data_IF_817605869011
#
_entry.id   IF_817605869011
#
_cell.length_a   1.000
_cell.length_b   1.000
_cell.length_c   1.000
_cell.angle_alpha   90.00
_cell.angle_beta   90.00
_cell.angle_gamma   90.00
#
_symmetry.space_group_name_H-M   'P 1'
#
loop_
_entity.id
_entity.type
_entity.pdbx_description
1 polymer ?
#
# COMPACT_ATOMS: atom_id res chain seq x y z
N UNK A 1 10.76 13.84 8.13
CA UNK A 1 11.75 14.96 6.95
C UNK A 1 10.68 15.82 7.40
N UNK A 2 11.25 17.49 7.26
CA UNK A 2 10.51 18.80 7.72
C UNK A 2 10.08 19.23 6.49
N UNK A 3 8.82 20.23 6.03
CA UNK A 3 8.01 20.27 5.68
C UNK A 3 8.47 21.29 4.26
N UNK A 4 9.93 21.65 4.08
CA UNK A 4 10.57 22.54 3.26
C UNK A 4 10.72 21.60 2.52
N UNK A 5 11.74 20.04 3.08
CA UNK A 5 12.21 19.01 2.14
C UNK A 5 10.95 18.49 1.12
N UNK A 6 9.84 17.93 2.30
CA UNK A 6 8.58 17.78 1.43
C UNK A 6 8.38 18.60 0.43
N UNK A 7 8.40 19.67 0.15
CA UNK A 7 7.76 21.00 -0.65
C UNK A 7 8.87 21.03 -1.80
N UNK A 8 10.26 20.77 -1.45
CA UNK A 8 10.84 20.56 -2.38
C UNK A 8 11.25 18.92 -2.92
N UNK A 9 11.04 17.96 -2.66
CA UNK A 9 10.54 17.09 -3.46
C UNK A 9 9.12 16.78 -4.14
N UNK A 10 8.61 17.49 -3.59
CA UNK A 10 7.17 17.59 -4.77
C UNK A 10 7.79 18.67 -6.07
N UNK A 11 8.43 19.24 -5.76
CA UNK A 11 8.57 20.31 -7.35
C UNK A 11 9.75 19.54 -8.04
N UNK A 12 10.70 18.88 -7.64
CA UNK A 12 11.71 17.59 -8.60
C UNK A 12 11.09 16.63 -9.35
N UNK A 13 11.06 16.55 -10.28
CA UNK A 13 10.37 15.61 -11.47
C UNK A 13 11.16 14.41 -10.88
N UNK A 14 12.43 14.34 -10.86
CA UNK A 14 13.13 13.19 -10.76
C UNK A 14 14.62 13.12 -9.51
N UNK A 15 14.72 12.49 -9.24
CA UNK A 15 15.94 12.08 -7.96
C UNK A 15 16.72 12.76 -7.93
N UNK A 16 17.50 13.88 -7.43
CA UNK A 16 18.53 14.86 -7.71
C UNK A 16 19.99 14.04 -7.47
N UNK A 17 20.90 13.79 -8.65
CA UNK A 17 22.21 13.39 -9.19
C UNK A 17 23.02 14.12 -8.39
N UNK A 18 24.51 13.60 -7.63
CA UNK A 18 25.48 14.21 -7.02
C UNK A 18 25.62 15.36 -6.85
N UNK A 19 25.53 16.15 -7.69
CA UNK A 19 25.64 17.66 -8.27
C UNK A 19 24.40 18.85 -7.67
N UNK A 20 22.91 17.85 -7.65
CA UNK A 20 21.41 18.21 -7.18
C UNK A 20 21.62 18.90 -5.08
N UNK A 21 19.92 19.11 -5.58
CA UNK A 21 19.87 19.40 -3.77
C UNK A 21 20.14 17.65 -3.02
N UNK A 22 21.13 17.79 -1.67
CA UNK A 22 20.96 16.78 -1.30
C UNK A 22 19.75 16.58 -0.24
N UNK A 23 18.67 15.42 -0.55
CA UNK A 23 18.11 15.07 0.18
C UNK A 23 18.40 13.80 1.54
N UNK A 24 17.56 14.20 2.24
CA UNK A 24 17.69 13.31 3.55
C UNK A 24 17.06 11.79 3.48
N UNK A 25 16.16 11.74 2.15
CA UNK A 25 15.93 10.45 1.94
C UNK A 25 16.30 9.72 0.77
N UNK A 26 16.02 7.98 0.96
CA UNK A 26 16.36 7.33 -0.45
C UNK A 26 15.78 7.94 -1.76
N UNK A 27 16.04 7.31 -2.46
CA UNK A 27 15.65 7.13 -3.98
C UNK A 27 14.23 6.48 -3.96
N UNK A 28 14.65 5.29 -2.89
CA UNK A 28 13.29 4.50 -2.93
C UNK A 28 11.78 5.51 -2.24
N UNK A 29 12.47 6.01 -1.69
CA UNK A 29 11.33 7.08 -0.05
C UNK A 29 11.14 8.22 -1.27
N UNK A 30 11.47 8.86 -2.06
CA UNK A 30 11.38 9.98 -3.40
C UNK A 30 10.38 9.46 -4.18
N UNK A 31 10.56 7.89 -4.90
CA UNK A 31 9.83 7.31 -5.32
C UNK A 31 8.80 6.86 -4.98
N UNK A 32 8.01 6.78 -3.86
CA UNK A 32 7.21 6.07 -3.32
C UNK A 32 6.25 7.71 -2.91
N UNK A 33 7.01 8.99 -2.92
CA UNK A 33 6.54 10.04 -2.87
C UNK A 33 5.63 10.66 -4.02
N UNK A 34 6.51 10.78 -4.75
CA UNK A 34 6.49 11.10 -6.22
C UNK A 34 4.91 10.35 -7.11
N UNK A 35 5.23 8.93 -6.45
CA UNK A 35 3.97 7.96 -7.34
C UNK A 35 2.79 8.22 -6.49
N UNK A 36 2.68 8.45 -5.11
CA UNK A 36 1.93 8.83 -4.31
C UNK A 36 1.28 10.32 -4.47
N UNK A 37 1.86 10.93 -4.66
CA UNK A 37 1.83 12.59 -5.38
C UNK A 37 1.03 12.94 -6.53
N UNK A 38 0.83 12.09 -7.43
CA UNK A 38 0.80 11.72 -8.92
C UNK A 38 -0.69 10.70 -8.77
N UNK A 39 -0.72 9.72 -7.76
CA UNK A 39 -2.08 9.02 -7.23
C UNK A 39 -3.21 9.88 -7.08
N UNK A 40 -2.58 10.65 -6.55
CA UNK A 40 -3.70 11.72 -5.77
C UNK A 40 -4.56 12.83 -6.49
N UNK A 41 -3.22 13.20 -7.37
CA UNK A 41 -3.65 13.95 -8.54
C UNK A 41 -4.99 13.39 -9.36
N UNK A 42 -4.31 11.86 -10.01
CA UNK A 42 -5.21 11.37 -10.64
C UNK A 42 -6.64 11.46 -10.00
N UNK A 43 -6.95 11.38 -8.88
CA UNK A 43 -7.94 11.19 -8.02
C UNK A 43 -8.63 12.19 -8.30
N UNK A 44 -8.16 13.67 -8.01
CA UNK A 44 -8.58 14.66 -7.58
C UNK A 44 -9.39 15.01 -8.93
N UNK A 45 -8.50 14.75 -10.27
CA UNK A 45 -9.05 15.56 -11.10
C UNK A 45 -10.16 14.30 -12.03
N UNK A 46 -10.05 13.45 -11.03
CA UNK A 46 -11.20 11.72 -12.07
C UNK A 46 -12.85 12.69 -12.35
N UNK A 47 -12.95 13.84 -11.02
CA UNK A 47 -14.31 14.36 -11.51
C UNK A 47 -14.23 14.99 -12.64
N UNK A 48 -13.48 15.64 -13.28
CA UNK A 48 -13.42 16.73 -14.29
C UNK A 48 -13.12 16.15 -15.52
N UNK A 49 -12.37 14.72 -15.57
CA UNK A 49 -13.17 13.51 -16.44
C UNK A 49 -14.15 13.11 -16.57
N UNK A 50 -14.68 12.86 -15.56
CA UNK A 50 -16.21 12.11 -15.75
C UNK A 50 -17.49 13.62 -16.27
N UNK A 51 -16.94 14.82 -16.75
CA UNK A 51 -17.79 15.72 -17.02
C UNK A 51 -18.56 15.35 -17.99
N UNK A 52 -19.92 15.33 -18.72
CA UNK A 52 -20.27 15.10 -19.49
C UNK A 52 -19.64 15.56 -20.64
N UNK A 53 -19.57 16.86 -21.29
CA UNK A 53 -18.76 17.63 -22.26
C UNK A 53 -17.16 17.10 -22.38
N UNK A 54 -16.62 17.08 -21.31
CA UNK A 54 -15.13 16.10 -21.68
C UNK A 54 -15.38 14.77 -22.29
N UNK A 55 -16.19 13.69 -21.49
CA UNK A 55 -16.96 12.45 -22.01
C UNK A 55 -17.30 12.98 -23.33
N UNK A 56 -17.42 13.15 -23.51
CA UNK A 56 -18.26 13.45 -25.01
C UNK A 56 -17.22 13.64 -26.36
N UNK A 57 -16.35 14.67 -25.94
CA UNK A 57 -15.06 14.78 -26.59
C UNK A 57 -14.26 13.36 -26.70
N UNK A 58 -13.67 12.70 -25.53
CA UNK A 58 -12.96 11.58 -25.50
C UNK A 58 -13.74 10.54 -26.39
N UNK A 59 -14.94 10.11 -26.27
CA UNK A 59 -15.69 9.68 -26.62
C UNK A 59 -16.07 9.55 -28.41
N UNK A 60 -15.78 10.95 -29.02
CA UNK A 60 -15.93 11.09 -30.16
C UNK A 60 -14.13 11.07 -30.73
N UNK A 61 -12.92 11.51 -30.05
CA UNK A 61 -11.54 11.32 -30.31
C UNK A 61 -11.21 9.68 -30.30
N UNK A 62 -12.06 8.65 -29.37
CA UNK A 62 -11.81 7.39 -29.52
C UNK A 62 -12.44 6.27 -30.30
N UNK A 63 -13.68 7.15 -30.92
CA UNK A 63 -14.69 6.92 -32.50
C UNK A 63 -13.49 7.05 -33.68
N UNK A 64 -12.85 8.13 -33.56
CA UNK A 64 -12.19 8.22 -34.36
C UNK A 64 -10.72 8.29 -35.21
N UNK A 65 -10.51 6.90 -34.09
CA UNK A 65 -9.61 5.87 -34.18
C UNK A 65 -8.49 6.22 -33.24
N UNK A 66 -8.33 7.37 -32.53
CA UNK A 66 -7.63 7.54 -31.20
C UNK A 66 -7.46 6.32 -30.26
N UNK A 67 -6.27 5.65 -29.97
CA UNK A 67 -6.18 5.18 -28.68
C UNK A 67 -6.67 5.43 -27.43
N UNK A 68 -6.90 5.42 -26.34
CA UNK A 68 -7.45 5.55 -24.68
C UNK A 68 -6.18 5.92 -24.56
N UNK A 69 -5.01 5.58 -24.45
CA UNK A 69 -3.24 5.65 -24.28
C UNK A 69 -3.60 7.00 -24.58
N UNK A 70 -3.81 7.51 -26.00
CA UNK A 70 -2.98 8.65 -26.56
C UNK A 70 -3.86 9.69 -26.15
N UNK A 71 -5.06 9.37 -25.69
CA UNK A 71 -5.98 10.48 -25.00
C UNK A 71 -5.90 10.86 -23.67
N UNK A 72 -5.58 9.48 -23.18
CA UNK A 72 -4.92 9.95 -21.53
C UNK A 72 -3.98 10.73 -21.10
N UNK A 73 -2.73 10.45 -22.50
CA UNK A 73 -0.80 11.48 -22.56
C UNK A 73 -1.64 12.41 -22.91
N UNK A 74 -2.59 13.05 -23.78
CA UNK A 74 -3.04 14.01 -24.10
C UNK A 74 -3.72 15.25 -22.43
N UNK A 75 -4.19 14.45 -21.88
CA UNK A 75 -4.72 15.26 -20.90
C UNK A 75 -3.75 15.02 -19.72
N UNK A 76 -2.62 14.45 -19.75
CA UNK A 76 -1.37 13.86 -18.13
C UNK A 76 -2.41 13.04 -17.41
N UNK A 77 -3.36 12.79 -17.75
CA UNK A 77 -4.08 11.83 -16.75
C UNK A 77 -3.98 9.91 -16.95
N UNK A 78 -4.14 9.08 -15.86
CA UNK A 78 -3.77 7.43 -16.02
C UNK A 78 -4.54 7.15 -17.00
N UNK A 79 -4.06 6.14 -18.14
CA UNK A 79 -4.45 5.70 -18.71
C UNK A 79 -5.44 4.02 -18.92
N UNK A 80 -5.01 4.01 -17.12
CA UNK A 80 -6.10 2.86 -16.98
C UNK A 80 -7.60 3.53 -16.28
N UNK A 81 -7.08 4.96 -16.05
CA UNK A 81 -8.26 5.25 -15.33
C UNK A 81 -9.27 5.83 -16.63
N UNK A 82 -8.50 6.36 -17.57
CA UNK A 82 -9.04 7.31 -18.93
C UNK A 82 -9.81 5.59 -19.30
N UNK A 83 -9.53 4.37 -19.87
CA UNK A 83 -9.96 3.59 -20.33
C UNK A 83 -11.07 3.00 -19.70
N UNK A 84 -11.23 2.74 -18.28
CA UNK A 84 -12.47 3.04 -17.46
C UNK A 84 -13.85 3.74 -17.74
N UNK A 85 -13.49 5.13 -17.62
CA UNK A 85 -13.99 6.13 -17.93
C UNK A 85 -14.44 6.66 -19.34
N UNK A 86 -13.97 5.99 -20.30
CA UNK A 86 -14.10 6.03 -22.15
C UNK A 86 -15.28 5.01 -21.91
N UNK A 87 -14.93 3.65 -21.48
CA UNK A 87 -15.54 2.36 -21.78
C UNK A 87 -16.88 2.35 -20.89
N UNK A 88 -17.01 3.33 -19.94
CA UNK A 88 -18.04 3.23 -19.33
C UNK A 88 -18.98 4.61 -20.02
N UNK A 89 -18.54 5.40 -20.67
CA UNK A 89 -19.04 6.81 -21.13
C UNK A 89 -19.88 6.02 -22.60
N UNK A 90 -19.08 5.40 -23.59
CA UNK A 90 -19.03 4.58 -25.23
C UNK A 90 -19.99 3.11 -25.11
N UNK A 91 -19.79 2.28 -23.85
CA UNK A 91 -20.57 1.12 -23.82
C UNK A 91 -21.86 0.87 -23.10
N UNK A 92 -21.72 1.71 -22.12
CA UNK A 92 -22.90 1.82 -20.81
C UNK A 92 -22.47 0.86 -20.01
N UNK A 93 -20.90 -0.02 -19.74
CA UNK A 93 -20.42 -0.54 -18.83
C UNK A 93 -20.55 -0.65 -17.58
N UNK A 94 -21.23 -1.70 -16.57
CA UNK A 94 -21.41 -1.29 -15.29
C UNK A 94 -19.50 -1.17 -14.95
N UNK A 95 -19.20 -0.72 -13.51
CA UNK A 95 -17.58 -0.75 -13.25
C UNK A 95 -17.41 -2.28 -12.75
N UNK A 96 -18.28 -3.23 -12.83
CA UNK A 96 -17.64 -4.86 -12.46
C UNK A 96 -17.59 -5.43 -13.94
N UNK A 97 -18.44 -5.13 -14.88
CA UNK A 97 -17.79 -5.38 -16.16
C UNK A 97 -16.49 -4.73 -16.76
N UNK A 98 -15.98 -3.75 -16.29
CA UNK A 98 -14.84 -3.28 -17.18
C UNK A 98 -13.85 -4.13 -16.28
N UNK A 99 -14.30 -4.24 -15.09
CA UNK A 99 -13.45 -4.92 -14.56
C UNK A 99 -12.96 -6.19 -14.54
N UNK A 100 -13.86 -6.84 -14.81
CA UNK A 100 -13.63 -8.35 -15.13
C UNK A 100 -12.94 -8.46 -16.52
N UNK A 101 -13.39 -6.87 -17.53
CA UNK A 101 -12.24 -7.18 -18.65
C UNK A 101 -10.89 -6.71 -18.51
N UNK A 102 -10.41 -6.05 -18.03
CA UNK A 102 -9.33 -5.51 -17.21
C UNK A 102 -8.26 -7.01 -17.12
N UNK A 103 -9.09 -7.93 -16.12
CA UNK A 103 -8.99 -9.29 -15.57
C UNK A 103 -8.34 -10.45 -16.64
N UNK A 104 -9.38 -10.25 -17.26
CA UNK A 104 -9.59 -11.38 -18.65
C UNK A 104 -7.97 -10.76 -19.55
N UNK A 105 -8.09 -9.35 -19.35
CA UNK A 105 -6.92 -8.87 -20.39
C UNK A 105 -5.31 -9.03 -20.06
N UNK A 106 -5.14 -9.24 -18.68
CA UNK A 106 -4.21 -9.39 -17.32
C UNK A 106 -3.77 -11.29 -17.76
N UNK A 107 -4.88 -12.31 -17.92
CA UNK A 107 -4.53 -13.50 -18.08
C UNK A 107 -3.52 -13.93 -19.57
N UNK A 108 -2.55 -14.69 -19.29
CA UNK A 108 -1.73 -15.55 -20.14
C UNK A 108 -2.48 -15.98 -20.82
N UNK A 109 -2.02 -15.73 -22.14
CA UNK A 109 -3.01 -16.57 -23.84
C UNK A 109 -2.94 -18.20 -23.50
N UNK A 110 -2.07 -18.58 -22.61
CA UNK A 110 -2.22 -20.05 -22.86
C UNK A 110 -3.08 -20.51 -20.90
N UNK A 111 -3.70 -19.32 -20.38
CA UNK A 111 -5.23 -19.50 -19.16
C UNK A 111 -6.38 -18.61 -19.96
N UNK A 112 -6.49 -18.75 -20.95
CA UNK A 112 -7.59 -18.52 -21.59
C UNK A 112 -8.29 -19.86 -21.71
N UNK A 113 -9.17 -20.33 -20.79
CA UNK A 113 -9.91 -21.01 -20.61
C UNK A 113 -10.94 -21.14 -22.42
N UNK A 114 -11.07 -22.96 -22.83
CA UNK A 114 -11.35 -23.14 -24.01
C UNK A 114 -12.82 -22.43 -24.08
N UNK A 115 -13.29 -21.78 -23.38
CA UNK A 115 -14.64 -20.90 -23.82
C UNK A 115 -14.41 -19.63 -24.40
N UNK A 116 -15.44 -19.63 -25.32
CA UNK A 116 -15.88 -18.26 -26.30
C UNK A 116 -15.71 -16.75 -25.57
N UNK A 117 -14.98 -16.07 -25.56
CA UNK A 117 -14.72 -14.86 -25.00
C UNK A 117 -15.93 -13.79 -24.64
N UNK A 118 -16.56 -13.82 -23.99
CA UNK A 118 -17.99 -12.51 -23.75
C UNK A 118 -17.22 -11.25 -24.04
N UNK A 119 -17.88 -11.08 -25.94
CA UNK A 119 -17.40 -10.33 -26.58
C UNK A 119 -18.41 -9.06 -26.33
N UNK A 120 -19.45 -9.37 -24.85
CA UNK A 120 -19.96 -8.05 -24.14
C UNK A 120 -21.30 -7.38 -24.99
N UNK A 121 -21.24 -8.08 -26.16
CA UNK A 121 -22.04 -7.60 -27.43
C UNK A 121 -21.68 -6.17 -28.31
N UNK A 122 -20.13 -6.46 -28.30
CA UNK A 122 -18.86 -6.18 -29.25
C UNK A 122 -18.68 -6.70 -30.42
N UNK A 123 -18.38 -6.30 -31.64
CA UNK A 123 -17.97 -7.01 -33.08
C UNK A 123 -16.47 -7.97 -32.52
N UNK A 124 -16.44 -8.65 -32.81
CA UNK A 124 -15.09 -9.56 -33.16
C UNK A 124 -13.66 -8.40 -32.84
N UNK A 125 -14.16 -7.63 -33.86
CA UNK A 125 -12.56 -6.46 -34.21
C UNK A 125 -12.73 -5.38 -33.34
N UNK A 126 -13.91 -5.03 -32.81
CA UNK A 126 -14.36 -3.99 -31.69
C UNK A 126 -13.67 -4.57 -30.68
N UNK A 127 -13.95 -5.41 -30.33
CA UNK A 127 -13.68 -6.46 -28.86
C UNK A 127 -12.12 -6.64 -28.82
N UNK A 128 -11.92 -7.04 -29.80
CA UNK A 128 -9.86 -7.20 -29.92
C UNK A 128 -9.08 -6.28 -29.95
N UNK A 129 -10.01 -4.98 -30.61
CA UNK A 129 -9.28 -3.22 -30.43
C UNK A 129 -9.38 -2.78 -29.04
N UNK A 130 -9.97 -3.16 -28.17
CA UNK A 130 -10.16 -2.93 -27.05
C UNK A 130 -9.50 -3.33 -25.66
N UNK A 131 -9.56 -4.88 -26.18
CA UNK A 131 -8.70 -6.13 -25.30
C UNK A 131 -7.50 -5.73 -25.40
N UNK A 132 -6.92 -5.27 -26.52
CA UNK A 132 -5.51 -4.87 -27.30
C UNK A 132 -5.51 -3.37 -26.59
N UNK A 133 -6.11 -2.73 -26.75
CA UNK A 133 -5.87 -0.87 -25.76
C UNK A 133 -5.77 -1.43 -24.27
N UNK A 134 -6.54 -2.32 -23.87
CA UNK A 134 -6.47 -2.52 -22.01
C UNK A 134 -5.55 -2.76 -21.77
N UNK A 135 -4.85 -3.75 -22.29
CA UNK A 135 -3.18 -4.28 -22.27
C UNK A 135 -2.23 -3.35 -22.09
N UNK A 136 -2.35 -2.55 -23.45
CA UNK A 136 -1.38 -1.58 -24.01
C UNK A 136 -1.27 -0.01 -22.54
N UNK A 137 -3.12 0.02 -21.81
CA UNK A 137 -3.07 1.06 -21.18
C UNK A 137 -2.45 0.03 -19.74
N UNK A 138 -2.98 -0.94 -19.09
CA UNK A 138 -2.29 -1.75 -18.22
C UNK A 138 -0.74 -1.84 -18.48
N UNK A 139 0.08 -2.06 -19.26
CA UNK A 139 1.55 -2.16 -19.20
C UNK A 139 2.22 -0.77 -19.47
N UNK A 140 1.54 0.61 -19.62
CA UNK A 140 1.87 1.56 -19.36
C UNK A 140 1.38 2.68 -18.14
N UNK A 141 0.55 2.34 -17.57
CA UNK A 141 0.18 2.86 -16.18
C UNK A 141 1.12 2.68 -15.23
N UNK A 142 1.81 3.52 -14.56
CA UNK A 142 2.73 2.55 -13.56
C UNK A 142 2.10 2.60 -12.32
N UNK A 143 0.50 3.66 -12.06
CA UNK A 143 0.27 4.37 -11.01
C UNK A 143 -0.96 3.48 -10.69
N UNK A 144 -1.99 4.07 -11.68
CA UNK A 144 -3.51 3.54 -11.98
C UNK A 144 -3.71 1.91 -12.40
N UNK A 145 -2.65 1.58 -13.12
CA UNK A 145 -3.08 0.01 -13.03
C UNK A 145 -2.89 -1.27 -12.16
N UNK A 146 -3.66 -1.96 -12.82
CA UNK A 146 -4.38 -3.29 -11.55
C UNK A 146 -2.93 -3.65 -11.12
N UNK A 147 -1.64 -3.74 -11.88
CA UNK A 147 -0.38 -4.40 -11.22
C UNK A 147 0.04 -3.32 -10.66
N UNK A 148 -0.11 -1.75 -10.43
CA UNK A 148 0.31 -0.78 -9.92
C UNK A 148 -0.31 -1.03 -8.15
N UNK A 149 -1.68 -1.10 -8.89
CA UNK A 149 -2.51 -1.50 -7.63
C UNK A 149 -1.86 -2.83 -6.53
N UNK A 150 -1.39 -4.16 -7.43
CA UNK A 150 -0.95 -5.23 -6.96
C UNK A 150 0.14 -5.20 -6.27
N UNK A 151 1.61 -4.20 -6.52
CA UNK A 151 2.85 -3.82 -5.85
C UNK A 151 2.21 -3.41 -5.01
N UNK A 152 1.34 -1.53 -4.93
CA UNK A 152 0.75 -1.48 -4.02
C UNK A 152 0.24 -2.26 -2.14
N UNK A 153 -0.32 -2.92 -2.75
CA UNK A 153 -1.21 -4.16 -1.53
C UNK A 153 0.21 -5.23 -1.49
N UNK A 154 0.85 -5.82 -2.23
CA UNK A 154 1.31 -6.48 -1.86
C UNK A 154 2.75 -5.98 -0.62
N UNK A 155 3.11 -4.82 -1.20
CA UNK A 155 3.75 -4.12 -0.11
C UNK A 155 3.17 -3.47 1.50
N UNK A 156 1.92 -3.37 1.17
CA UNK A 156 1.26 -3.46 2.14
C UNK A 156 1.31 -4.76 3.19
N UNK A 157 1.21 -6.15 2.53
CA UNK A 157 0.66 -7.24 3.42
C UNK A 157 2.39 -7.54 3.75
N UNK A 158 3.59 -7.05 2.95
CA UNK A 158 4.94 -7.10 3.66
C UNK A 158 5.16 -6.47 4.58
N UNK A 159 5.03 -5.47 4.73
CA UNK A 159 5.26 -4.47 5.68
C UNK A 159 4.50 -4.88 7.04
N UNK A 160 3.37 -4.89 6.87
CA UNK A 160 2.13 -6.07 7.99
C UNK A 160 3.05 -7.37 8.57
N UNK A 161 3.95 -8.02 7.60
CA UNK A 161 4.61 -9.05 8.39
C UNK A 161 5.89 -8.57 8.70
N UNK A 162 6.66 -8.03 8.58
CA UNK A 162 7.00 -7.34 9.42
C UNK A 162 7.22 -6.65 10.09
N UNK A 163 6.19 -5.89 10.73
CA UNK A 163 5.83 -5.39 11.65
C UNK A 163 4.99 -7.04 12.98
N UNK A 164 4.29 -7.95 12.11
CA UNK A 164 4.09 -9.28 12.92
C UNK A 164 5.62 -9.67 13.69
N UNK A 165 6.54 -9.89 13.04
CA UNK A 165 7.38 -10.26 13.15
C UNK A 165 8.30 -10.09 14.03
N UNK A 166 8.45 -8.29 14.06
CA UNK A 166 8.93 -7.86 14.78
C UNK A 166 8.25 -7.66 16.14
N UNK A 167 7.42 -8.07 16.57
CA UNK A 167 6.68 -7.93 17.62
C UNK A 167 6.59 -9.64 18.40
N UNK A 168 6.94 -10.70 17.60
CA UNK A 168 6.94 -11.65 17.92
C UNK A 168 8.65 -11.91 18.44
N UNK A 169 9.07 -11.23 17.29
CA UNK A 169 11.12 -11.55 18.16
C UNK A 169 11.47 -10.79 19.28
N UNK A 170 10.50 -9.67 19.85
CA UNK A 170 10.21 -9.05 21.16
C UNK A 170 9.09 -9.51 22.33
N UNK A 171 8.52 -10.50 21.71
CA UNK A 171 7.95 -11.39 22.64
C UNK A 171 6.79 -10.31 23.30
N UNK A 172 6.19 -9.64 22.01
CA UNK A 172 5.25 -9.18 22.54
C UNK A 172 3.56 -9.86 22.28
N UNK A 173 3.17 -9.43 23.46
CA UNK A 173 1.59 -10.27 23.02
C UNK A 173 0.33 -9.50 22.46
N UNK A 174 -0.39 -10.06 21.57
CA UNK A 174 -0.60 -9.12 20.54
C UNK A 174 -1.83 -10.15 20.06
N UNK A 175 -3.33 -9.00 19.34
CA UNK A 175 -3.88 -9.40 18.50
C UNK A 175 -3.57 -9.14 17.09
N UNK A 176 -3.53 -10.20 16.13
CA UNK A 176 -3.64 -9.45 14.86
C UNK A 176 -4.43 -9.03 14.19
N UNK A 177 -4.70 -8.55 12.83
CA UNK A 177 -6.08 -7.90 12.43
C UNK A 177 -6.94 -8.97 12.28
N UNK A 178 -6.34 -10.38 11.60
CA UNK A 178 -7.75 -11.88 11.44
C UNK A 178 -7.99 -12.12 12.48
N UNK A 179 -7.08 -11.74 13.47
CA UNK A 179 -7.90 -12.73 14.60
C UNK A 179 -8.71 -11.27 15.55
N UNK A 180 -8.99 -10.54 14.86
CA UNK A 180 -9.43 -9.30 15.06
C UNK A 180 -10.96 -9.47 14.53
N UNK A 181 -10.75 -10.10 13.37
CA UNK A 181 -11.74 -9.55 12.12
C UNK A 181 -12.97 -11.14 12.43
N UNK A 182 -11.80 -12.80 12.90
CA UNK A 182 -12.40 -13.78 13.37
C UNK A 182 -13.28 -13.47 14.28
N UNK A 183 -12.69 -12.77 15.51
CA UNK A 183 -13.88 -12.08 16.62
C UNK A 183 -14.76 -11.16 16.42
N UNK A 184 -15.27 -10.92 14.99
CA UNK A 184 -16.62 -10.09 15.07
C UNK A 184 -16.28 -8.43 15.08
N UNK A 185 -15.19 -8.38 15.27
CA UNK A 185 -14.85 -6.51 15.33
C UNK A 185 -14.83 -6.24 14.23
N UNK A 186 -16.03 -4.64 14.57
CA UNK A 186 -15.79 -3.90 13.28
C UNK A 186 -14.83 -2.70 13.74
N UNK A 187 -13.61 -2.28 12.51
CA UNK A 187 -12.76 -1.56 12.30
C UNK A 187 -11.77 -1.94 13.54
N UNK A 188 -10.64 -2.65 12.64
CA UNK A 188 -9.79 -3.71 13.12
C UNK A 188 -8.23 -2.69 12.80
N UNK A 189 -7.20 -2.39 13.84
CA UNK A 189 -6.06 -2.14 13.57
C UNK A 189 -5.37 -3.36 12.96
N UNK A 190 -4.32 -3.03 12.56
CA UNK A 190 -3.36 -4.42 12.21
C UNK A 190 -2.70 -5.11 13.15
N UNK A 191 -2.55 -4.43 14.12
CA UNK A 191 -1.87 -5.37 15.76
C UNK A 191 -2.73 -4.41 16.62
N UNK A 192 -3.64 -4.95 17.34
CA UNK A 192 -3.95 -4.65 18.90
C UNK A 192 -3.52 -5.36 19.94
N UNK A 193 -2.77 -4.72 20.92
CA UNK A 193 -1.85 -5.46 21.75
C UNK A 193 -2.54 -5.81 22.91
N UNK A 194 -2.23 -6.49 23.65
CA UNK A 194 -2.68 -7.11 24.78
C UNK A 194 -2.05 -6.67 26.08
N UNK A 195 -0.90 -6.08 25.81
CA UNK A 195 -0.36 -5.54 26.92
C UNK A 195 0.48 -4.40 26.20
N UNK A 196 0.15 -3.11 26.72
CA UNK A 196 0.59 -1.36 26.11
C UNK A 196 1.69 -1.40 26.39
N UNK A 197 2.26 -0.87 25.54
CA UNK A 197 3.45 -0.25 25.48
C UNK A 197 3.66 1.05 25.25
N UNK A 198 4.68 1.17 26.53
CA UNK A 198 4.94 2.95 26.50
C UNK A 198 6.44 3.51 25.70
N UNK A 199 6.37 4.12 24.45
CA UNK A 199 7.41 4.65 23.65
C UNK A 199 7.30 5.91 23.59
N UNK A 200 8.98 6.83 24.03
CA UNK A 200 9.36 8.02 24.27
C UNK A 200 9.26 8.82 22.66
N UNK A 201 8.70 9.61 22.42
CA UNK A 201 8.85 10.53 21.42
C UNK A 201 9.97 11.00 20.98
N UNK A 202 11.12 11.07 20.13
CA UNK A 202 12.05 11.11 19.90
C UNK A 202 12.16 12.92 19.63
N UNK A 203 10.80 13.72 19.27
CA UNK A 203 11.06 14.79 19.40
C UNK A 203 10.52 15.65 20.58
N UNK A 204 9.32 14.96 21.52
CA UNK A 204 8.77 15.76 22.57
C UNK A 204 10.03 15.37 23.49
N UNK A 205 10.35 14.24 23.70
CA UNK A 205 10.85 13.08 24.50
C UNK A 205 9.57 13.15 25.87
N UNK A 206 8.53 12.94 25.69
CA UNK A 206 7.05 12.89 26.07
C UNK A 206 7.00 11.09 26.10
N UNK A 207 6.59 10.26 26.85
CA UNK A 207 6.24 8.88 26.68
C UNK A 207 4.27 8.97 26.78
N UNK A 208 4.75 8.58 25.62
CA UNK A 208 3.40 7.84 24.89
C UNK A 208 2.67 6.62 25.11
N UNK A 209 1.82 6.33 25.33
CA UNK A 209 0.97 4.76 25.71
C UNK A 209 0.78 4.27 24.25
N UNK A 210 0.73 2.96 23.56
CA UNK A 210 0.77 2.56 22.78
C UNK A 210 -0.25 1.19 22.64
N UNK A 211 -1.84 0.99 22.58
CA UNK A 211 -2.52 -0.40 22.81
C UNK A 211 -2.56 -0.63 21.59
N UNK A 212 -2.87 -0.06 20.08
CA UNK A 212 -2.58 -0.69 19.17
C UNK A 212 -1.67 0.26 18.37
N UNK A 213 -1.38 -0.65 16.82
CA UNK A 213 -0.47 -0.08 16.05
C UNK A 213 -1.36 -0.68 14.90
N UNK A 214 -0.92 0.54 13.58
CA UNK A 214 -0.97 0.75 12.38
C UNK A 214 -0.26 0.88 11.67
N UNK A 215 -0.05 -0.34 10.35
CA UNK A 215 1.14 -0.32 9.88
C UNK A 215 0.67 0.55 8.32
N UNK A 216 1.76 1.13 8.18
CA UNK A 216 1.63 2.15 6.52
C UNK A 216 2.14 1.44 5.85
N UNK A 217 2.26 1.29 4.39
CA UNK A 217 3.68 0.98 3.49
C UNK A 217 3.25 2.55 2.75
N UNK A 218 3.74 3.10 2.88
CA UNK A 218 3.40 4.50 2.46
C UNK A 218 4.15 5.70 3.01
N UNK A 219 4.15 7.06 2.21
CA UNK A 219 4.80 7.96 2.88
C UNK A 219 3.61 9.12 3.87
N UNK A 220 3.57 9.47 4.92
CA UNK A 220 2.80 10.37 5.79
C UNK A 220 2.90 11.77 5.35
N UNK A 221 2.39 12.03 4.47
CA UNK A 221 1.98 13.61 4.46
C UNK A 221 0.34 13.66 4.29
N UNK A 222 0.62 15.39 4.72
CA UNK A 222 -0.91 15.97 5.62
C UNK A 222 -1.94 15.38 4.62
N UNK A 223 -2.03 15.12 4.21
CA UNK A 223 -3.39 14.72 3.11
C UNK A 223 -3.53 13.38 3.51
N UNK A 224 -2.95 12.38 3.77
CA UNK A 224 -2.54 10.93 3.29
C UNK A 224 -3.22 10.83 5.25
N UNK A 225 -2.48 11.47 6.17
CA UNK A 225 -2.81 11.34 7.41
C UNK A 225 -4.10 12.38 7.85
N UNK A 226 -4.17 13.01 7.35
CA UNK A 226 -5.19 14.68 8.19
C UNK A 226 -6.36 14.02 7.74
N UNK A 227 -6.72 13.90 6.56
CA UNK A 227 -7.73 13.38 5.34
C UNK A 227 -8.39 12.26 5.36
N UNK A 228 -7.32 11.17 4.44
CA UNK A 228 -7.57 10.42 4.39
C UNK A 228 -7.69 9.10 5.70
N UNK A 229 -6.84 9.15 6.17
CA UNK A 229 -6.79 7.76 7.22
C UNK A 229 -7.28 8.82 8.58
N UNK A 230 -7.65 10.03 8.81
CA UNK A 230 -8.35 10.61 10.15
C UNK A 230 -9.68 9.72 10.56
N UNK A 231 -10.75 9.54 9.78
CA UNK A 231 -11.67 9.09 10.35
C UNK A 231 -11.30 6.84 10.93
N UNK A 232 -10.49 6.34 10.42
CA UNK A 232 -9.88 4.88 10.33
C UNK A 232 -9.39 5.05 11.75
N UNK A 233 -8.11 5.93 11.85
CA UNK A 233 -7.44 6.09 13.31
C UNK A 233 -8.52 6.30 14.33
N UNK A 234 -9.03 7.78 14.10
CA UNK A 234 -10.02 8.07 15.00
C UNK A 234 -10.72 6.53 15.65
N UNK A 235 -11.14 5.57 14.94
CA UNK A 235 -12.18 4.80 14.99
C UNK A 235 -11.04 3.86 15.76
N UNK A 236 -10.02 4.44 16.05
CA UNK A 236 -9.13 2.82 16.73
C UNK A 236 -8.94 3.79 18.01
N UNK A 237 -8.66 5.09 17.91
CA UNK A 237 -8.30 5.61 19.25
C UNK A 237 -9.62 5.70 20.36
N UNK A 238 -11.31 5.84 19.40
CA UNK A 238 -11.95 5.71 20.20
C UNK A 238 -12.61 4.25 21.07
N UNK A 239 -11.74 3.26 20.61
CA UNK A 239 -11.90 1.74 20.78
C UNK A 239 -11.36 1.15 21.42
N UNK A 240 -10.04 1.40 21.42
CA UNK A 240 -9.02 0.78 21.97
C UNK A 240 -7.85 2.06 22.73
N UNK A 241 -8.12 2.86 22.87
CA UNK A 241 -7.30 4.58 23.52
C UNK A 241 -6.19 4.62 22.83
N UNK A 242 -5.20 5.69 23.16
CA UNK A 242 -3.80 5.77 22.26
C UNK A 242 -3.35 4.66 21.37
N UNK A 243 -2.52 5.23 20.29
CA UNK A 243 -1.67 4.19 19.57
C UNK A 243 -0.81 4.56 19.23
N UNK A 244 -0.43 4.13 17.74
CA UNK A 244 1.11 4.50 16.90
C UNK A 244 0.55 4.20 15.72
N UNK A 245 0.51 4.65 14.61
CA UNK A 245 0.70 4.74 13.30
C UNK A 245 2.71 4.72 12.67
N UNK A 246 2.95 3.80 11.89
CA UNK A 246 4.01 3.16 11.14
C UNK A 246 3.51 3.92 9.96
N UNK A 247 4.57 4.59 9.38
CA UNK A 247 4.59 5.46 7.56
C UNK A 247 5.90 4.68 7.27
N UNK A 248 6.21 3.54 7.02
CA UNK A 248 6.95 2.79 6.75
C UNK A 248 8.47 3.57 5.39
N UNK A 249 8.05 4.38 5.00
CA UNK A 249 8.53 5.24 3.98
C UNK A 249 8.95 6.79 4.54
N UNK A 250 8.39 7.13 5.56
CA UNK A 250 8.99 8.35 6.29
C UNK A 250 7.38 9.34 6.68
N UNK A 251 7.93 10.48 7.32
CA UNK A 251 6.78 10.98 7.19
C UNK A 251 6.87 12.10 7.46
N UNK A 252 5.98 13.54 7.10
CA UNK A 252 6.35 14.80 7.15
C UNK A 252 6.24 15.40 9.16
N UNK A 253 6.96 15.79 9.16
CA UNK A 253 7.26 16.48 10.69
C UNK A 253 6.08 17.02 11.33
N UNK A 254 5.63 17.66 10.99
CA UNK A 254 4.21 18.44 11.64
C UNK A 254 3.38 18.09 11.36
N UNK A 255 2.94 16.82 11.25
CA UNK A 255 1.63 16.09 11.20
C UNK A 255 0.74 16.80 12.20
N UNK A 256 -0.76 17.05 12.61
CA UNK A 256 -1.10 16.94 13.35
C UNK A 256 -1.53 15.68 14.25
N UNK A 257 -0.35 15.51 15.19
CA UNK A 257 -1.06 14.24 15.82
C UNK A 257 -2.23 14.63 16.64
N UNK A 258 -3.37 13.87 16.82
CA UNK A 258 -4.05 14.08 17.85
C UNK A 258 -3.14 13.52 19.00
N UNK A 259 -3.22 13.89 19.96
CA UNK A 259 -2.18 13.65 21.25
C UNK A 259 -2.30 12.20 21.64
N UNK A 260 -2.77 11.24 21.09
CA UNK A 260 -3.27 9.79 21.25
C UNK A 260 -2.76 9.05 20.09
N UNK A 261 -2.18 9.81 18.94
CA UNK A 261 -1.90 8.74 17.98
C UNK A 261 0.02 8.86 17.93
N UNK A 262 0.42 8.15 18.23
CA UNK A 262 2.10 8.41 17.70
C UNK A 262 2.90 8.07 16.42
N UNK A 263 2.84 9.23 15.95
CA UNK A 263 3.61 8.96 14.62
C UNK A 263 4.83 8.69 14.23
N UNK A 264 5.59 7.48 13.66
CA UNK A 264 7.10 7.03 13.65
C UNK A 264 6.78 6.29 12.37
N UNK A 265 7.55 5.81 11.85
CA UNK A 265 8.64 5.61 10.48
C UNK A 265 9.02 4.35 10.22
N UNK A 266 9.08 3.76 11.85
CA UNK A 266 9.89 2.75 11.79
C UNK A 266 9.59 1.87 13.23
N UNK A 267 8.95 1.03 14.23
CA UNK A 267 8.93 0.07 15.26
C UNK A 267 9.80 0.65 15.94
N UNK A 268 9.68 1.21 17.34
CA UNK A 268 10.85 1.84 18.25
C UNK A 268 11.63 1.02 18.44
N UNK A 269 12.88 1.32 18.71
CA UNK A 269 14.05 0.46 19.46
C UNK A 269 13.89 0.20 21.02
N UNK A 270 13.72 1.55 21.72
CA UNK A 270 13.43 1.83 22.89
C UNK A 270 11.74 1.35 23.24
N UNK A 271 11.56 0.33 24.06
CA UNK A 271 9.76 0.39 24.55
C UNK A 271 10.19 0.18 26.13
N UNK A 272 9.20 0.48 26.67
CA UNK A 272 9.22 0.62 28.08
C UNK A 272 7.65 -0.64 28.18
N UNK A 273 7.53 -1.69 29.18
CA UNK A 273 6.40 -2.35 29.34
C UNK A 273 6.14 -2.49 31.20
N UNK A 274 5.06 -2.41 31.18
CA UNK A 274 4.05 -2.07 32.81
C UNK A 274 4.99 -2.79 33.72
N UNK A 275 4.85 -2.14 34.68
CA UNK A 275 5.97 -2.79 35.95
C UNK A 275 7.35 -3.18 35.79
N UNK A 276 8.11 -2.57 35.02
CA UNK A 276 9.72 -2.97 34.54
C UNK A 276 9.86 -4.40 33.93
N UNK A 277 8.73 -5.08 33.40
CA UNK A 277 9.01 -6.01 33.21
C UNK A 277 9.70 -6.38 31.48
N UNK A 278 10.79 -7.30 31.67
CA UNK A 278 11.35 -7.70 30.25
C UNK A 278 11.54 -8.67 30.37
N UNK A 279 10.57 -9.25 28.68
CA UNK A 279 10.34 -10.56 28.08
C UNK A 279 10.69 -10.99 27.75
N UNK A 280 12.62 -10.22 27.13
CA UNK A 280 13.74 -10.61 26.65
C UNK A 280 14.90 -10.59 27.62
N UNK A 281 14.53 -11.10 29.27
CA UNK A 281 15.67 -10.85 29.91
C UNK A 281 16.07 -12.96 30.44
N UNK A 282 15.20 -13.49 29.46
CA UNK A 282 16.12 -14.63 29.40
C UNK A 282 16.55 -15.30 27.92
N UNK A 283 16.42 -13.83 27.58
CA UNK A 283 16.98 -14.01 25.96
C UNK A 283 18.59 -13.89 25.94
N UNK A 284 19.14 -14.41 25.91
CA UNK A 284 20.96 -14.37 25.30
C UNK A 284 21.14 -13.73 24.29
N UNK A 285 21.56 -12.46 24.21
CA UNK A 285 22.27 -11.87 23.50
C UNK A 285 23.54 -12.02 22.91
N UNK A 286 23.88 -12.24 21.79
CA UNK A 286 24.96 -12.71 21.21
C UNK A 286 25.72 -11.59 20.81
N UNK A 287 27.27 -11.67 21.62
CA UNK A 287 27.32 -10.20 21.22
C UNK A 287 28.60 -10.10 20.26
N UNK A 288 28.78 -8.89 19.49
CA UNK A 288 30.04 -9.00 18.20
C UNK A 288 30.92 -9.57 18.75
N UNK A 289 31.40 -10.34 17.37
CA UNK A 289 32.50 -11.37 17.95
C UNK A 289 32.33 -12.71 18.38
N UNK A 290 30.91 -13.10 18.76
CA UNK A 290 30.71 -14.52 19.17
C UNK A 290 30.65 -15.52 18.01
N UNK A 291 31.36 -16.69 18.13
CA UNK A 291 31.02 -17.48 16.84
C UNK A 291 29.68 -18.62 16.96
N UNK A 292 28.94 -18.10 15.97
CA UNK A 292 27.58 -19.02 16.26
C UNK A 292 27.94 -20.07 15.04
N UNK A 293 28.17 -21.33 16.01
CA UNK A 293 28.16 -22.69 15.19
C UNK A 293 27.26 -22.82 14.54
N UNK A 294 26.67 -22.66 13.10
CA UNK A 294 25.21 -22.85 12.38
C UNK A 294 25.58 -24.66 12.21
N UNK A 295 24.42 -25.23 12.20
CA UNK A 295 24.24 -26.93 12.45
C UNK A 295 23.47 -26.93 11.21
N UNK A 296 23.52 -27.74 10.23
CA UNK A 296 22.43 -27.92 9.46
C UNK A 296 20.63 -28.44 10.18
N UNK A 297 19.27 -27.25 10.40
CA UNK A 297 18.48 -28.21 10.68
C UNK A 297 18.19 -28.86 9.96
N UNK A 298 17.69 -30.41 10.89
CA UNK A 298 17.16 -31.66 10.10
C UNK A 298 15.79 -30.53 9.74
N UNK A 299 15.63 -30.60 8.39
CA UNK A 299 14.32 -30.05 7.82
C UNK A 299 13.51 -31.40 6.74
N UNK A 300 12.17 -31.84 7.39
CA UNK A 300 11.62 -31.91 6.11
C UNK A 300 10.85 -31.64 5.83
N UNK A 301 10.54 -31.16 4.34
CA UNK A 301 9.46 -31.10 3.55
C UNK A 301 8.36 -32.00 3.58
N UNK A 302 7.46 -32.03 3.88
CA UNK A 302 5.98 -32.71 3.57
C UNK A 302 4.69 -32.54 2.73
N UNK A 303 4.10 -32.78 2.50
CA UNK A 303 2.93 -32.73 1.73
C UNK A 303 1.49 -32.92 2.77
N UNK A 304 0.81 -31.91 3.04
CA UNK A 304 -0.61 -31.83 3.45
C UNK A 304 -1.55 -32.46 2.46
N UNK A 305 -2.57 -33.15 3.14
CA UNK A 305 -3.61 -33.32 2.18
C UNK A 305 -4.07 -32.53 0.47
N UNK A 306 -3.66 -31.37 0.80
CA UNK A 306 -4.34 -30.59 -0.40
C UNK A 306 -2.99 -30.11 -1.23
N UNK A 307 -1.25 -30.95 -1.28
CA UNK A 307 -0.50 -31.03 -1.58
C UNK A 307 0.67 -29.49 -1.14
N UNK A 308 0.21 -29.38 -0.21
CA UNK A 308 0.97 -28.09 -0.09
C UNK A 308 2.02 -28.38 0.81
N UNK A 309 3.43 -27.71 0.79
CA UNK A 309 4.16 -28.21 0.99
C UNK A 309 4.39 -27.62 2.93
N UNK A 310 4.00 -28.01 3.44
CA UNK A 310 4.62 -28.12 5.10
C UNK A 310 6.08 -28.66 5.82
N UNK A 311 6.52 -27.78 5.73
CA UNK A 311 8.34 -27.95 6.55
C UNK A 311 8.17 -27.77 8.05
N UNK A 312 8.66 -29.15 8.47
CA UNK A 312 8.86 -29.42 9.56
C UNK A 312 10.03 -29.16 9.91
N UNK A 313 10.57 -28.55 10.64
CA UNK A 313 12.01 -28.08 11.31
C UNK A 313 12.20 -28.57 12.82
N UNK A 314 12.85 -30.13 12.78
CA UNK A 314 13.14 -30.37 14.06
C UNK A 314 14.48 -29.39 14.73
N UNK A 315 14.32 -28.75 15.82
CA UNK A 315 14.77 -28.14 16.49
C UNK A 315 15.92 -28.96 17.85
#
# INVERSE_FOLDING_TARGET
MDEREFELICSLDAFPDATGPQLSVSEETFSVIKRQLLHHQYRSELRLHRQEKTLKNYVARYSAGESMRQIAKSVSFSPCMMARVVLDAKYGWSKTTISNLFKEAMKDESELEADAPNHRGLSEDEYSRVVREIRECISKDEIGSPLADRIRHNMGVEYEYLLLETLRNRQLVFESEDMLREKGLSKTPDVRLLLPIGVKSSKTGKLHVVNWIDSKAMFGDRHTHETENASQLQGYVNRYGPGMVIYWFGHVAELSSDSDILITDTFPQEISLPGAFNPLASVTKVQEGTEVKLQPAKIQTNFDDDWIPVTICEL
#
